data_IF_674102409795
#
_entry.id   IF_674102409795
#
_cell.length_a   1.000
_cell.length_b   1.000
_cell.length_c   1.000
_cell.angle_alpha   90.00
_cell.angle_beta   90.00
_cell.angle_gamma   90.00
#
_symmetry.space_group_name_H-M   'P 1'
#
loop_
_entity.id
_entity.type
_entity.pdbx_description
1 polymer ?
#
# COMPACT_ATOMS: atom_id res chain seq x y z
N UNK A 1 1.37 3.46 29.02
CA UNK A 1 0.02 4.16 28.37
C UNK A 1 -1.34 3.20 28.75
N UNK A 2 -2.15 3.80 27.59
CA UNK A 2 -3.43 2.89 27.97
C UNK A 2 -3.92 2.42 26.60
N UNK A 3 -4.74 1.62 26.64
CA UNK A 3 -5.42 1.33 25.04
C UNK A 3 -7.18 2.46 24.94
N UNK A 4 -7.61 2.45 23.89
CA UNK A 4 -8.60 3.14 23.71
C UNK A 4 -9.75 3.01 24.74
N UNK A 5 -9.91 1.76 25.36
CA UNK A 5 -10.94 1.51 26.53
C UNK A 5 -10.36 2.39 27.67
N UNK A 6 -9.26 3.07 27.72
CA UNK A 6 -8.45 3.43 29.32
C UNK A 6 -8.08 2.50 30.34
N UNK A 7 -8.02 1.46 29.58
CA UNK A 7 -7.27 0.24 30.30
C UNK A 7 -5.49 0.45 30.21
N UNK A 8 -5.04 0.72 31.88
CA UNK A 8 -3.64 0.05 31.47
C UNK A 8 -3.09 -0.76 30.69
N UNK A 9 -1.77 -0.45 29.74
CA UNK A 9 -1.27 -1.57 29.22
C UNK A 9 0.25 -1.27 29.22
N UNK A 10 0.93 -2.08 29.62
CA UNK A 10 2.48 -2.55 29.40
C UNK A 10 2.75 -3.52 28.20
N UNK A 11 3.75 -2.62 27.27
CA UNK A 11 3.87 -4.26 25.71
C UNK A 11 5.68 -4.28 25.90
N UNK A 12 5.88 -5.74 26.39
CA UNK A 12 7.41 -6.21 26.44
C UNK A 12 7.51 -6.42 24.41
N UNK A 13 8.76 -5.93 24.07
CA UNK A 13 9.10 -5.88 22.91
C UNK A 13 10.39 -6.71 23.29
N UNK A 14 11.10 -8.17 22.40
CA UNK A 14 11.69 -9.10 21.91
C UNK A 14 11.82 -9.20 20.81
N UNK A 15 13.37 -8.91 20.37
CA UNK A 15 14.10 -9.09 19.06
C UNK A 15 12.87 -9.18 18.21
N UNK A 16 12.49 -7.47 18.04
CA UNK A 16 11.80 -6.65 17.25
C UNK A 16 10.51 -7.25 17.35
N UNK A 17 9.61 -8.07 18.20
CA UNK A 17 8.83 -8.66 18.32
C UNK A 17 7.76 -8.30 19.44
N UNK A 18 6.60 -8.42 19.64
CA UNK A 18 5.84 -7.93 20.68
C UNK A 18 5.58 -9.22 21.57
N UNK A 19 6.30 -9.67 22.26
CA UNK A 19 6.75 -10.42 23.24
C UNK A 19 5.16 -10.81 24.68
N UNK A 20 4.50 -9.57 24.74
CA UNK A 20 3.99 -9.21 25.87
C UNK A 20 2.78 -8.21 25.91
N UNK A 21 1.58 -7.92 26.19
CA UNK A 21 0.33 -7.11 26.19
C UNK A 21 0.08 -7.36 27.72
N UNK A 22 0.26 -6.57 28.52
CA UNK A 22 -0.97 -6.95 29.49
C UNK A 22 -0.85 -5.94 30.63
N UNK A 23 -1.90 -5.43 31.84
CA UNK A 23 -1.90 -3.93 32.49
C UNK A 23 -0.51 -4.50 33.34
N UNK A 24 0.09 -4.90 33.93
CA UNK A 24 1.28 -4.84 34.52
C UNK A 24 2.44 -6.03 33.34
N UNK A 25 3.68 -6.12 33.56
CA UNK A 25 4.48 -6.88 32.95
C UNK A 25 5.47 -7.15 33.69
N UNK A 26 5.79 -8.10 34.75
CA UNK A 26 6.95 -8.63 35.57
C UNK A 26 8.48 -8.92 35.14
N UNK A 27 9.58 -8.17 35.10
CA UNK A 27 10.54 -8.92 34.87
C UNK A 27 11.44 -7.18 34.50
N UNK A 28 12.82 -8.04 33.99
CA UNK A 28 13.65 -7.04 33.75
C UNK A 28 13.65 -6.76 32.17
N UNK A 29 13.62 -5.34 31.86
CA UNK A 29 14.14 -4.71 30.08
C UNK A 29 15.43 -4.08 30.20
N UNK A 30 16.32 -4.23 28.73
CA UNK A 30 16.95 -3.42 28.37
C UNK A 30 17.00 -1.80 28.74
N UNK A 31 15.29 -1.76 28.57
CA UNK A 31 14.81 -0.05 28.36
C UNK A 31 13.93 -0.11 28.58
N UNK A 32 13.32 0.78 29.10
CA UNK A 32 12.08 0.97 29.62
C UNK A 32 11.23 2.27 29.10
N UNK A 33 10.28 2.60 28.34
CA UNK A 33 10.01 4.25 27.92
C UNK A 33 8.92 4.37 28.98
N UNK A 34 8.28 5.00 29.61
CA UNK A 34 7.39 5.35 30.32
C UNK A 34 6.81 6.54 29.37
N UNK A 35 5.24 6.52 29.45
CA UNK A 35 4.17 7.28 28.40
C UNK A 35 3.96 8.23 29.20
N UNK A 36 3.53 9.59 29.35
CA UNK A 36 2.54 10.51 29.65
C UNK A 36 1.59 10.15 30.46
N UNK A 37 1.16 10.28 31.02
CA UNK A 37 -0.06 9.73 31.63
C UNK A 37 -1.85 10.63 30.41
N UNK A 38 -2.35 9.74 30.29
CA UNK A 38 -3.32 9.70 29.11
C UNK A 38 -2.82 9.77 27.31
N UNK A 39 -1.62 8.98 27.14
CA UNK A 39 -1.31 8.31 26.15
C UNK A 39 -1.41 7.14 25.56
N UNK A 40 -2.23 7.50 24.86
CA UNK A 40 -2.90 6.16 23.76
C UNK A 40 -1.96 5.00 23.25
N UNK A 41 -1.94 3.65 23.18
CA UNK A 41 -1.24 2.76 22.45
C UNK A 41 -2.06 1.96 21.59
N UNK A 42 -1.76 1.80 20.08
CA UNK A 42 -2.42 0.93 19.51
C UNK A 42 -1.13 0.31 17.90
N UNK A 43 -1.65 -0.76 17.78
CA UNK A 43 -1.19 -1.34 16.82
C UNK A 43 -0.64 0.15 15.90
N UNK A 44 0.48 -0.24 14.63
CA UNK A 44 0.55 0.76 13.23
C UNK A 44 -0.50 0.68 12.55
N UNK A 45 -0.63 2.13 12.12
CA UNK A 45 -1.39 2.27 11.51
C UNK A 45 -1.34 1.84 10.25
N UNK A 46 -2.07 1.85 9.11
CA UNK A 46 -2.10 1.00 7.59
C UNK A 46 -2.80 2.10 6.94
N UNK A 47 -2.18 2.71 5.56
CA UNK A 47 -2.77 3.47 4.87
C UNK A 47 -2.77 3.08 3.46
N UNK A 48 -4.01 2.44 3.10
CA UNK A 48 -4.16 1.84 2.10
C UNK A 48 -4.34 2.41 0.78
N UNK A 49 -3.87 3.58 1.02
CA UNK A 49 -4.30 4.82 -0.29
C UNK A 49 -3.29 5.37 -0.77
N UNK A 50 -2.06 5.22 -0.59
CA UNK A 50 -1.17 6.62 -1.27
C UNK A 50 -0.62 6.22 -2.16
N UNK A 51 0.19 7.07 -2.76
CA UNK A 51 1.30 7.65 -4.16
C UNK A 51 2.31 7.55 -3.88
N UNK A 52 3.24 7.05 -3.48
CA UNK A 52 4.62 7.04 -2.74
C UNK A 52 5.95 6.15 -3.55
N UNK A 53 5.47 5.87 -5.24
CA UNK A 53 6.74 6.11 -5.91
C UNK A 53 7.58 7.49 -6.40
N UNK A 54 8.04 7.73 -5.79
CA UNK A 54 9.62 8.76 -6.35
C UNK A 54 9.70 9.49 -7.38
N UNK A 55 9.51 8.40 -8.24
CA UNK A 55 10.30 8.35 -9.56
C UNK A 55 9.10 8.89 -10.34
N UNK A 56 7.88 9.24 -10.23
CA UNK A 56 6.56 9.41 -10.81
C UNK A 56 6.32 11.00 -11.29
N UNK A 57 6.24 11.63 -12.06
CA UNK A 57 5.70 13.37 -12.24
C UNK A 57 4.88 13.32 -11.80
N UNK A 58 3.36 12.56 -11.53
CA UNK A 58 2.31 13.00 -10.79
C UNK A 58 1.81 11.68 -9.98
N UNK A 59 1.35 11.94 -8.54
CA UNK A 59 1.04 11.77 -7.58
C UNK A 59 2.11 10.68 -7.04
N UNK A 60 3.32 12.13 -6.23
CA UNK A 60 4.72 11.15 -5.97
C UNK A 60 4.60 11.50 -4.61
N UNK A 61 5.65 10.69 -3.80
CA UNK A 61 5.44 11.37 -2.55
C UNK A 61 6.82 9.90 -1.95
N UNK A 62 7.55 10.50 -0.64
CA UNK A 62 8.31 9.70 -0.10
C UNK A 62 7.73 8.49 0.71
N UNK A 63 7.73 7.19 0.65
CA UNK A 63 7.13 6.58 1.73
C UNK A 63 7.01 6.71 3.15
N UNK A 64 8.23 7.00 3.89
CA UNK A 64 9.06 7.47 5.07
C UNK A 64 8.30 8.60 5.90
N UNK A 65 8.14 9.97 4.71
CA UNK A 65 7.36 11.26 4.80
C UNK A 65 6.00 11.05 4.99
N UNK A 66 4.74 9.90 4.42
CA UNK A 66 4.00 10.00 4.84
C UNK A 66 3.24 8.82 5.29
N UNK A 67 4.68 7.87 6.03
CA UNK A 67 4.30 6.66 6.68
C UNK A 67 4.68 7.10 7.99
N UNK A 68 5.94 6.18 8.73
CA UNK A 68 6.56 6.35 10.09
C UNK A 68 6.54 7.61 10.40
N UNK A 69 7.17 9.08 9.87
CA UNK A 69 7.25 10.34 10.47
C UNK A 69 5.72 10.76 10.85
N UNK A 70 4.79 9.95 9.95
CA UNK A 70 3.36 10.79 10.22
C UNK A 70 2.99 9.74 11.37
N UNK A 71 3.37 8.43 11.75
CA UNK A 71 2.89 7.06 12.55
C UNK A 71 1.94 6.09 12.11
N UNK A 72 1.98 6.08 10.42
CA UNK A 72 1.78 4.86 10.07
C UNK A 72 2.72 4.35 9.43
N UNK A 73 2.43 3.38 9.99
CA UNK A 73 3.77 1.81 10.10
C UNK A 73 3.58 0.98 8.78
N UNK A 74 2.69 1.13 7.43
CA UNK A 74 2.52 0.55 6.56
C UNK A 74 1.46 0.87 5.58
N UNK A 75 2.23 1.03 4.05
CA UNK A 75 1.34 2.22 3.33
C UNK A 75 1.27 1.20 2.16
N UNK A 76 -0.05 0.87 1.77
CA UNK A 76 -0.24 0.32 0.11
C UNK A 76 -0.56 1.62 -0.91
N UNK A 77 0.61 1.21 -1.81
CA UNK A 77 0.59 2.27 -3.01
C UNK A 77 -0.28 2.11 -3.57
N UNK A 78 -1.53 3.09 -3.87
CA UNK A 78 -2.74 2.72 -5.15
C UNK A 78 -2.29 2.80 -6.64
N UNK A 79 -1.65 2.28 -7.18
CA UNK A 79 -1.18 1.71 -8.21
C UNK A 79 -0.64 2.66 -9.37
N UNK A 80 0.56 3.74 -8.64
CA UNK A 80 1.39 4.65 -9.29
C UNK A 80 1.57 3.92 -10.02
N UNK A 81 2.48 2.34 -9.67
CA UNK A 81 3.23 2.18 -11.11
C UNK A 81 2.52 0.96 -11.54
N UNK A 82 2.90 0.13 -12.89
CA UNK A 82 2.13 -0.63 -13.57
C UNK A 82 3.08 -1.73 -13.59
N UNK A 83 2.61 -2.50 -14.42
CA UNK A 83 3.73 -3.65 -14.88
C UNK A 83 5.29 -3.71 -14.80
N UNK A 84 5.42 -2.67 -15.97
CA UNK A 84 7.10 -2.04 -16.83
C UNK A 84 7.68 -1.51 -15.64
N UNK A 85 7.42 -0.98 -14.28
CA UNK A 85 7.83 -0.04 -13.68
C UNK A 85 8.33 -0.90 -12.13
N UNK A 86 7.22 -1.91 -11.83
CA UNK A 86 6.77 -2.13 -10.35
C UNK A 86 8.22 -2.57 -9.60
N UNK A 87 8.63 -3.22 -10.54
CA UNK A 87 10.09 -3.48 -9.90
C UNK A 87 10.76 -2.42 -9.25
N UNK A 88 11.15 -1.58 -10.22
CA UNK A 88 12.16 -0.19 -9.69
C UNK A 88 11.39 0.49 -8.48
N UNK A 89 10.06 0.27 -8.44
CA UNK A 89 9.37 0.62 -7.08
C UNK A 89 9.60 -0.09 -5.66
N UNK A 90 9.35 -1.49 -6.52
CA UNK A 90 9.88 -2.81 -5.34
C UNK A 90 11.29 -2.09 -4.80
N UNK A 91 12.10 -1.82 -5.49
CA UNK A 91 13.65 -2.17 -5.40
C UNK A 91 13.80 -0.57 -4.25
N UNK A 92 13.37 0.95 -4.73
CA UNK A 92 13.22 1.81 -3.46
C UNK A 92 12.15 1.69 -2.51
N UNK A 93 11.12 0.60 -2.82
CA UNK A 93 10.44 0.79 -1.00
C UNK A 93 11.35 -0.02 0.11
N UNK A 94 12.03 -1.52 -0.36
CA UNK A 94 12.66 -1.97 0.62
C UNK A 94 13.72 -1.29 0.81
N UNK A 95 13.87 0.20 0.48
CA UNK A 95 15.38 1.00 1.38
C UNK A 95 14.34 2.20 2.17
N UNK A 96 12.84 2.32 2.48
CA UNK A 96 12.01 2.45 3.41
C UNK A 96 12.18 2.08 5.08
N UNK A 97 11.80 2.83 5.60
CA UNK A 97 11.47 2.71 7.13
C UNK A 97 9.90 1.99 7.44
N UNK A 98 9.27 2.24 6.36
CA UNK A 98 7.53 1.65 6.30
C UNK A 98 7.83 0.95 5.90
N UNK A 99 6.60 -0.14 6.29
CA UNK A 99 6.38 -1.20 5.23
C UNK A 99 5.94 -0.66 3.89
N UNK A 100 6.29 -0.97 2.90
CA UNK A 100 5.45 -0.33 1.65
C UNK A 100 5.02 -1.45 0.84
N UNK A 101 3.47 -1.76 0.53
CA UNK A 101 3.14 -2.76 -0.22
C UNK A 101 2.60 -1.92 -1.58
N UNK A 102 2.21 -2.47 -2.64
CA UNK A 102 1.68 -1.82 -4.08
C UNK A 102 0.58 -2.66 -4.47
N UNK A 103 -0.33 -1.52 -4.68
CA UNK A 103 -1.19 -2.48 -6.28
C UNK A 103 -0.87 -2.42 -8.02
N UNK A 104 -0.46 -2.94 -8.76
CA UNK A 104 -0.04 -3.30 -9.82
C UNK A 104 -1.50 -2.21 -10.57
N UNK A 105 -1.10 -1.05 -11.12
CA UNK A 105 -1.89 -1.07 -12.30
C UNK A 105 -2.35 -1.66 -13.41
N UNK A 106 -3.45 -1.86 -13.73
CA UNK A 106 -3.68 -2.86 -14.96
C UNK A 106 -2.98 -1.80 -16.59
N UNK A 107 -3.04 -0.34 -16.35
CA UNK A 107 -2.06 0.18 -17.48
C UNK A 107 -0.59 -0.06 -17.31
N UNK A 108 0.13 -0.56 -18.09
CA UNK A 108 1.72 -1.07 -17.92
C UNK A 108 2.50 -0.51 -17.40
N UNK A 109 2.66 1.43 -17.79
CA UNK A 109 3.09 1.92 -16.71
C UNK A 109 2.65 2.87 -15.95
N UNK A 110 1.29 2.43 -14.96
CA UNK A 110 0.93 3.34 -14.50
C UNK A 110 0.21 4.51 -14.91
N UNK A 111 0.45 5.36 -13.64
CA UNK A 111 -0.20 6.85 -14.06
C UNK A 111 0.95 7.81 -14.27
N UNK A 112 1.53 7.49 -15.58
CA UNK A 112 2.49 8.25 -15.89
C UNK A 112 1.80 9.76 -16.72
N UNK A 113 0.34 9.55 -17.13
CA UNK A 113 -0.60 10.88 -17.40
C UNK A 113 -2.27 10.62 -16.22
N UNK A 114 -2.77 11.58 -17.56
CA UNK A 114 -4.51 11.49 -16.65
C UNK A 114 -5.16 10.56 -17.47
N UNK A 115 -4.34 10.15 -18.13
CA UNK A 115 -5.31 9.20 -19.26
C UNK A 115 -4.50 8.07 -19.90
N UNK A 116 -4.33 7.15 -18.77
CA UNK A 116 -3.92 6.01 -18.71
C UNK A 116 -4.28 4.41 -19.10
N UNK A 117 -5.68 5.03 -19.03
CA UNK A 117 -6.87 4.18 -19.97
C UNK A 117 -7.50 3.97 -21.12
N UNK A 118 -6.69 5.44 -21.32
CA UNK A 118 -7.88 6.06 -22.69
C UNK A 118 -7.15 4.70 -24.24
N UNK A 119 -6.13 4.55 -23.91
CA UNK A 119 -5.28 3.67 -24.96
C UNK A 119 -5.56 1.93 -24.33
N UNK A 120 -6.24 1.39 -24.66
CA UNK A 120 -6.45 0.06 -24.25
C UNK A 120 -5.31 -1.19 -25.08
N UNK A 121 -5.10 -0.69 -25.41
CA UNK A 121 -3.26 -1.34 -25.95
C UNK A 121 -2.35 -1.29 -24.67
N UNK A 122 -2.52 -0.12 -24.18
CA UNK A 122 -1.60 -0.39 -22.37
C UNK A 122 -2.10 -0.94 -21.64
N UNK A 123 -3.37 -1.67 -21.67
CA UNK A 123 -3.41 -3.06 -20.50
C UNK A 123 -3.50 -4.50 -21.39
N UNK A 124 -2.18 -5.07 -20.39
CA UNK A 124 -1.63 -6.43 -20.72
C UNK A 124 -2.20 -7.10 -19.78
N UNK A 125 -2.50 -7.97 -19.69
CA UNK A 125 -2.91 -9.08 -18.52
C UNK A 125 -1.97 -9.98 -17.88
N UNK A 126 -0.85 -10.24 -19.49
CA UNK A 126 0.03 -11.16 -18.85
C UNK A 126 1.14 -10.52 -18.35
N UNK A 127 1.38 -9.28 -18.30
CA UNK A 127 2.46 -8.53 -17.91
C UNK A 127 2.31 -8.49 -16.34
N UNK A 128 0.63 -8.16 -16.10
CA UNK A 128 -0.03 -7.71 -14.85
C UNK A 128 -0.03 -9.04 -14.18
N UNK A 129 0.31 -9.76 -14.46
CA UNK A 129 0.11 -11.37 -13.84
C UNK A 129 1.68 -11.62 -13.16
N UNK A 130 2.37 -11.55 -14.96
CA UNK A 130 4.33 -12.00 -14.44
C UNK A 130 4.51 -10.66 -13.19
N UNK A 131 3.65 -9.63 -12.78
CA UNK A 131 4.65 -8.93 -12.01
C UNK A 131 3.57 -9.36 -10.26
N UNK A 132 2.55 -10.21 -10.57
CA UNK A 132 1.99 -10.04 -9.14
C UNK A 132 2.79 -12.10 -8.81
N UNK A 133 3.20 -12.62 -9.96
CA UNK A 133 4.29 -13.83 -9.68
C UNK A 133 5.84 -13.60 -9.25
N UNK A 134 5.94 -12.65 -9.80
CA UNK A 134 7.34 -11.89 -9.65
C UNK A 134 7.54 -11.29 -8.46
N UNK A 135 6.48 -11.10 -7.41
CA UNK A 135 6.60 -9.95 -6.83
C UNK A 135 5.87 -10.44 -5.66
N UNK A 136 5.49 -11.43 -5.08
CA UNK A 136 3.74 -11.72 -4.28
C UNK A 136 4.00 -11.10 -3.20
N UNK A 137 5.03 -11.14 -2.29
CA UNK A 137 5.04 -10.34 -1.12
C UNK A 137 4.71 -9.07 -0.99
N UNK A 138 5.05 -8.06 -2.26
CA UNK A 138 4.97 -7.19 -2.72
C UNK A 138 3.59 -6.12 -3.41
N UNK A 139 2.91 -7.25 -4.24
CA UNK A 139 2.23 -6.85 -4.95
C UNK A 139 0.96 -7.25 -4.33
N UNK A 140 0.28 -6.57 -3.72
CA UNK A 140 -1.19 -7.17 -2.75
C UNK A 140 -2.59 -6.73 -3.50
N UNK A 141 -2.51 -6.44 -4.71
CA UNK A 141 -3.30 -6.53 -5.59
C UNK A 141 -3.16 -5.69 -6.98
N UNK A 142 -4.32 -5.38 -7.71
CA UNK A 142 -4.54 -4.52 -8.77
C UNK A 142 -5.32 -2.99 -8.94
N UNK A 143 -4.92 -2.55 -9.27
CA UNK A 143 -5.75 -1.10 -9.41
C UNK A 143 -6.33 -0.72 -10.78
N UNK A 144 -7.59 -0.11 -10.73
CA UNK A 144 -8.43 0.29 -12.18
C UNK A 144 -8.96 2.00 -11.69
N UNK A 145 -8.35 2.80 -12.40
CA UNK A 145 -8.65 4.23 -11.91
C UNK A 145 -10.00 4.31 -13.55
N UNK A 146 -11.07 4.83 -12.68
CA UNK A 146 -12.41 4.57 -13.66
C UNK A 146 -12.73 6.49 -13.54
N UNK A 147 -12.16 7.12 -13.82
CA UNK A 147 -12.44 8.64 -14.06
C UNK A 147 -12.70 8.95 -15.40
N UNK A 148 -13.30 9.64 -15.45
CA UNK A 148 -13.83 10.39 -16.83
C UNK A 148 -12.66 10.48 -17.96
N UNK A 149 -11.93 11.03 -17.36
CA UNK A 149 -10.66 11.76 -18.18
C UNK A 149 -9.37 10.90 -18.19
N UNK A 150 -9.69 9.63 -17.50
CA UNK A 150 -8.46 8.70 -17.44
C UNK A 150 -8.87 7.29 -18.64
N UNK A 151 -10.02 6.97 -18.49
CA UNK A 151 -10.60 6.16 -19.76
C UNK A 151 -11.10 6.81 -20.42
N UNK A 152 -10.94 8.33 -21.08
CA UNK A 152 -11.72 8.68 -22.50
C UNK A 152 -12.88 8.10 -22.80
N UNK A 153 -13.05 7.55 -24.18
CA UNK A 153 -14.68 6.85 -24.37
C UNK A 153 -14.61 5.40 -24.36
N UNK A 154 -13.90 5.20 -23.82
CA UNK A 154 -13.68 3.31 -23.35
C UNK A 154 -15.18 3.37 -22.52
N UNK A 155 -15.73 3.83 -21.44
CA UNK A 155 -16.67 3.66 -20.97
C UNK A 155 -16.64 2.28 -19.98
N UNK A 156 -16.99 1.17 -19.94
CA UNK A 156 -16.80 0.75 -19.02
C UNK A 156 -15.64 -0.64 -19.06
N UNK A 157 -15.26 -0.88 -20.13
CA UNK A 157 -14.88 -1.55 -20.89
C UNK A 157 -12.61 -1.82 -19.92
N UNK A 158 -12.46 -0.44 -19.36
CA UNK A 158 -11.56 -0.82 -18.46
C UNK A 158 -11.67 -1.40 -16.96
N UNK A 159 -12.62 -1.09 -16.74
CA UNK A 159 -13.15 -1.86 -15.38
C UNK A 159 -13.41 -3.59 -15.78
N UNK A 160 -13.95 -3.87 -17.25
CA UNK A 160 -14.13 -5.50 -17.10
C UNK A 160 -12.91 -5.92 -17.72
N UNK A 161 -12.18 -5.08 -18.05
CA UNK A 161 -10.65 -5.90 -17.69
C UNK A 161 -10.69 -5.85 -16.61
N UNK A 162 -10.12 -5.20 -16.12
CA UNK A 162 -9.58 -5.51 -14.64
C UNK A 162 -10.49 -6.64 -13.63
N UNK A 163 -11.89 -6.55 -13.77
CA UNK A 163 -12.56 -7.72 -13.46
C UNK A 163 -11.47 -9.01 -13.81
N UNK A 164 -11.95 -8.88 -15.64
CA UNK A 164 -10.98 -10.24 -15.80
C UNK A 164 -9.89 -10.64 -15.24
N UNK A 165 -8.95 -9.83 -15.37
CA UNK A 165 -7.31 -9.83 -14.75
C UNK A 165 -7.77 -10.39 -13.09
N UNK A 166 -8.54 -9.59 -12.63
CA UNK A 166 -8.73 -10.11 -11.36
C UNK A 166 -9.29 -11.43 -11.22
N UNK A 167 -9.98 -12.31 -12.27
CA UNK A 167 -10.73 -13.79 -11.65
C UNK A 167 -9.25 -15.09 -12.37
N UNK A 168 -8.46 -14.08 -13.04
CA UNK A 168 -7.13 -15.11 -13.83
C UNK A 168 -6.10 -14.89 -12.64
N UNK A 169 -6.47 -14.04 -11.44
CA UNK A 169 -5.10 -14.17 -10.73
C UNK A 169 -5.91 -14.31 -9.19
N UNK A 170 -6.68 -15.41 -9.01
CA UNK A 170 -7.17 -15.92 -7.49
C UNK A 170 -7.71 -14.90 -7.03
N UNK A 171 -8.62 -14.12 -7.67
CA UNK A 171 -9.52 -13.12 -7.01
C UNK A 171 -8.86 -12.63 -5.90
N UNK A 172 -7.17 -11.59 -6.40
CA UNK A 172 -6.60 -11.26 -6.04
C UNK A 172 -6.75 -9.35 -5.44
N UNK A 173 -7.35 -8.77 -4.37
CA UNK A 173 -8.10 -7.47 -4.40
C UNK A 173 -7.83 -6.75 -5.59
N UNK A 174 -8.73 -5.81 -5.55
CA UNK A 174 -9.06 -4.70 -6.54
C UNK A 174 -9.64 -3.65 -6.45
N UNK A 175 -8.83 -2.42 -5.80
CA UNK A 175 -8.82 -1.04 -5.97
C UNK A 175 -9.53 -0.53 -7.27
N UNK A 176 -10.45 -0.03 -7.18
CA UNK A 176 -11.26 0.79 -8.26
C UNK A 176 -11.25 2.24 -7.56
N UNK A 177 -10.91 3.30 -8.51
CA UNK A 177 -10.93 4.96 -7.95
C UNK A 177 -12.34 5.22 -9.16
N UNK A 178 -13.10 5.52 -8.58
CA UNK A 178 -14.28 6.51 -8.69
C UNK A 178 -14.48 7.82 -8.85
N UNK A 179 -14.70 8.51 -10.11
CA UNK A 179 -14.92 9.97 -9.95
C UNK A 179 -15.24 10.62 -11.26
N UNK A 180 -15.69 12.07 -11.31
CA UNK A 180 -16.22 12.70 -12.41
C UNK A 180 -14.51 13.53 -13.40
#
# INVERSE_FOLDING_TARGET
GQTVDGMPVEIAIKEEKIAAVAATISGSAKETIHLEPGTYVSAGWIDDHVHCFEKMALYYDYPDEIGVKKGVTTVIDAGTTGAENIHEFYDLAQQAKTNVFGLVNISKWGIVAQDELADLSKVQASLVKKAIQELPDFVVGIKARMSRTVIGDNGITPLELAKQIQQENQEIPLMVHIGS
#
